data_IF_906108301270
#
_entry.id   IF_906108301270
#
_cell.length_a   1.000
_cell.length_b   1.000
_cell.length_c   1.000
_cell.angle_alpha   90.00
_cell.angle_beta   90.00
_cell.angle_gamma   90.00
#
_symmetry.space_group_name_H-M   'P 1'
#
loop_
_entity.id
_entity.type
_entity.pdbx_description
1 polymer ?
#
# COMPACT_ATOMS: atom_id res chain seq x y z
N UNK A 1 -18.19 11.61 -16.74
CA UNK A 1 -18.22 10.11 -17.30
C UNK A 1 -16.56 9.68 -17.09
N UNK A 2 -15.82 9.97 -15.74
CA UNK A 2 -14.62 9.49 -15.66
C UNK A 2 -14.34 8.71 -14.77
N UNK A 3 -14.92 7.86 -14.24
CA UNK A 3 -14.97 6.56 -12.96
C UNK A 3 -14.39 5.86 -13.40
N UNK A 4 -14.73 5.15 -14.55
CA UNK A 4 -14.63 3.97 -15.48
C UNK A 4 -12.83 4.25 -15.51
N UNK A 5 -12.59 5.08 -15.92
CA UNK A 5 -10.93 5.48 -16.44
C UNK A 5 -10.12 5.69 -15.14
N UNK A 6 -10.76 6.68 -13.96
CA UNK A 6 -9.90 6.25 -12.71
C UNK A 6 -9.94 4.82 -11.92
N UNK A 7 -10.72 4.02 -12.03
CA UNK A 7 -10.41 2.55 -11.60
C UNK A 7 -9.88 1.90 -12.33
N UNK A 8 -9.83 1.84 -13.40
CA UNK A 8 -8.74 1.08 -15.03
C UNK A 8 -7.43 1.45 -14.39
N UNK A 9 -7.40 2.89 -14.12
CA UNK A 9 -6.14 3.50 -13.49
C UNK A 9 -5.19 2.97 -12.55
N UNK A 10 -6.46 2.94 -11.21
CA UNK A 10 -6.48 2.50 -10.08
C UNK A 10 -5.55 0.73 -9.74
N UNK A 11 -6.11 0.24 -10.42
CA UNK A 11 -6.14 -1.44 -10.86
C UNK A 11 -4.89 -1.63 -11.46
N UNK A 12 -4.53 -0.71 -12.66
CA UNK A 12 -3.12 -1.27 -13.38
C UNK A 12 -2.19 -0.19 -12.35
N UNK A 13 -2.12 0.64 -11.23
CA UNK A 13 -1.25 0.90 -10.54
C UNK A 13 -0.89 -0.33 -9.37
N UNK A 14 -1.70 -0.85 -8.96
CA UNK A 14 -2.10 -2.66 -8.05
C UNK A 14 -0.74 -2.94 -9.18
N UNK A 15 -1.24 -3.59 -9.92
CA UNK A 15 -0.49 -4.94 -11.13
C UNK A 15 0.87 -4.32 -11.21
N UNK A 16 1.29 -3.04 -11.50
CA UNK A 16 2.23 -2.37 -11.51
C UNK A 16 3.41 -2.75 -10.62
N UNK A 17 2.72 -2.53 -9.07
CA UNK A 17 3.37 -2.77 -8.11
C UNK A 17 3.72 -4.14 -7.81
N UNK A 18 2.73 -5.13 -8.07
CA UNK A 18 2.94 -7.11 -8.14
C UNK A 18 3.90 -7.16 -9.21
N UNK A 19 3.78 -6.79 -10.74
CA UNK A 19 4.79 -7.52 -11.16
C UNK A 19 6.15 -7.13 -10.92
N UNK A 20 6.76 -5.18 -10.24
CA UNK A 20 7.86 -4.83 -10.14
C UNK A 20 8.30 -5.87 -8.95
N UNK A 21 7.70 -6.34 -8.12
CA UNK A 21 8.23 -6.86 -6.69
C UNK A 21 8.01 -8.67 -6.45
N UNK A 22 7.78 -9.04 -7.83
CA UNK A 22 7.42 -10.36 -7.71
C UNK A 22 8.70 -11.02 -8.23
N UNK A 23 8.96 -12.33 -7.45
CA UNK A 23 10.49 -13.22 -7.70
C UNK A 23 11.35 -12.39 -7.04
N UNK A 24 11.38 -10.97 -6.34
CA UNK A 24 12.33 -10.63 -5.45
C UNK A 24 12.85 -11.68 -4.27
N UNK A 25 13.93 -11.61 -4.18
CA UNK A 25 14.37 -13.09 -2.85
C UNK A 25 13.96 -12.77 -1.55
N UNK A 26 14.10 -13.29 -0.75
CA UNK A 26 13.90 -12.95 0.33
C UNK A 26 14.46 -11.79 1.53
N UNK A 27 16.30 -12.03 1.25
CA UNK A 27 17.35 -11.29 1.18
C UNK A 27 16.95 -10.40 0.96
N UNK A 28 16.75 -9.81 -0.32
CA UNK A 28 16.81 -8.73 -1.14
C UNK A 28 15.29 -7.90 -0.53
N UNK A 29 14.02 -8.51 -0.49
CA UNK A 29 13.08 -7.74 -0.17
C UNK A 29 13.65 -7.09 1.37
N UNK A 30 14.07 -7.57 2.10
CA UNK A 30 14.98 -6.82 3.57
C UNK A 30 15.97 -6.16 3.34
N UNK A 31 16.25 -5.93 2.79
CA UNK A 31 17.32 -4.77 2.22
C UNK A 31 17.36 -3.51 2.29
N UNK A 32 17.93 -2.83 3.45
CA UNK A 32 17.62 -1.41 3.67
C UNK A 32 18.79 -0.59 2.65
N UNK A 33 18.56 0.24 1.79
CA UNK A 33 19.84 0.86 1.32
C UNK A 33 20.58 1.84 2.28
N UNK A 34 19.91 1.80 3.21
CA UNK A 34 20.81 2.88 4.54
C UNK A 34 19.48 2.70 5.72
N UNK A 35 20.07 2.82 7.08
CA UNK A 35 19.29 2.46 7.97
C UNK A 35 18.16 3.72 8.18
N UNK A 36 18.24 4.48 7.53
CA UNK A 36 16.78 5.71 7.56
C UNK A 36 15.94 5.29 6.68
N UNK A 37 16.11 4.40 5.54
CA UNK A 37 15.26 4.08 4.62
C UNK A 37 14.46 2.81 4.75
N UNK A 38 13.79 2.71 3.99
CA UNK A 38 12.75 1.63 3.69
C UNK A 38 13.15 0.55 2.31
N UNK A 39 13.28 -0.92 3.45
CA UNK A 39 13.57 -1.77 2.20
C UNK A 39 11.88 -2.17 1.18
N UNK A 40 12.17 -3.15 0.25
CA UNK A 40 11.18 -3.43 -0.39
C UNK A 40 10.14 -3.60 0.05
N UNK A 41 10.23 -4.92 1.45
CA UNK A 41 8.80 -5.28 1.89
C UNK A 41 7.87 -4.49 2.84
N UNK A 42 8.95 -3.34 3.55
CA UNK A 42 8.38 -2.02 4.18
C UNK A 42 7.63 -1.16 3.01
N UNK A 43 7.97 -0.78 1.73
CA UNK A 43 7.74 -0.08 1.12
C UNK A 43 6.11 -1.00 0.47
N UNK A 44 6.51 -2.31 -0.06
CA UNK A 44 5.06 -2.82 -0.51
C UNK A 44 3.99 -2.73 0.60
N UNK A 45 4.27 -2.79 1.94
CA UNK A 45 3.51 -3.08 2.91
C UNK A 45 2.73 -1.53 3.45
N UNK A 46 3.18 -0.59 3.62
CA UNK A 46 2.93 0.85 3.47
C UNK A 46 2.20 0.90 2.14
N UNK A 47 2.08 0.76 0.60
CA UNK A 47 1.19 0.87 -0.08
C UNK A 47 0.10 0.16 -0.24
N UNK A 48 0.20 -1.38 0.11
CA UNK A 48 -1.07 -2.05 0.61
C UNK A 48 -2.03 -1.44 1.53
N UNK A 49 -1.47 -0.95 2.34
CA UNK A 49 -2.17 -0.29 3.67
C UNK A 49 -2.64 0.94 3.15
N UNK A 50 -1.83 2.09 2.22
CA UNK A 50 -2.59 3.10 1.88
C UNK A 50 -3.63 2.63 1.04
N UNK A 51 -3.65 1.77 0.11
CA UNK A 51 -4.66 1.64 -0.99
C UNK A 51 -5.73 1.32 -0.28
N UNK A 52 -5.43 0.60 0.48
CA UNK A 52 -7.04 -0.09 1.47
C UNK A 52 -7.65 0.98 2.03
N UNK A 53 -6.76 1.64 3.06
CA UNK A 53 -7.02 2.43 4.13
C UNK A 53 -6.91 3.86 4.24
N UNK A 54 -6.53 4.19 3.10
CA UNK A 54 -6.44 6.02 2.85
C UNK A 54 -7.04 6.31 1.47
N UNK A 55 -6.73 5.41 0.46
CA UNK A 55 -7.10 5.83 -1.29
C UNK A 55 -8.56 5.55 -0.84
N UNK A 56 -8.41 4.27 -1.36
CA UNK A 56 -10.14 3.43 -1.14
C UNK A 56 -11.13 4.28 0.04
N UNK A 57 -10.50 4.52 0.98
CA UNK A 57 -11.31 4.87 1.95
C UNK A 57 -11.75 6.56 1.73
N UNK A 58 -10.94 7.42 1.45
CA UNK A 58 -11.45 8.73 1.35
C UNK A 58 -12.07 8.60 -0.25
N UNK A 59 -11.71 7.78 -1.20
CA UNK A 59 -12.68 7.44 -2.32
C UNK A 59 -14.04 7.56 -1.94
N UNK A 60 -14.64 6.58 -0.70
CA UNK A 60 -16.30 6.41 -0.77
C UNK A 60 -16.46 7.38 0.37
N UNK A 61 -15.45 7.88 0.96
CA UNK A 61 -16.23 9.09 2.01
C UNK A 61 -16.29 10.48 1.30
N UNK A 62 -15.26 10.96 0.48
CA UNK A 62 -15.84 11.54 -1.25
C UNK A 62 -16.83 11.64 -1.66
N UNK A 63 -17.43 10.41 -2.26
CA UNK A 63 -17.95 10.36 -3.58
C UNK A 63 -19.96 10.03 -2.57
N UNK A 64 -19.24 9.59 -1.07
CA UNK A 64 -20.87 8.39 -0.66
C UNK A 64 -20.93 9.27 0.82
N UNK A 65 -20.11 9.77 1.05
CA UNK A 65 -20.26 10.14 2.95
C UNK A 65 -19.61 11.63 2.96
N UNK A 66 -20.12 12.98 1.98
CA UNK A 66 -19.13 13.75 1.69
C UNK A 66 -19.27 14.52 3.13
N UNK A 67 -19.93 14.61 3.98
CA UNK A 67 -20.25 15.50 5.71
C UNK A 67 -19.82 14.65 6.59
N UNK A 68 -19.03 13.17 6.47
CA UNK A 68 -18.63 12.28 7.39
C UNK A 68 -17.51 13.69 7.39
N UNK A 69 -16.83 13.17 8.57
CA UNK A 69 -15.60 13.41 9.13
C UNK A 69 -14.70 12.43 8.76
N UNK A 70 -13.31 12.42 8.00
CA UNK A 70 -12.86 11.39 7.40
C UNK A 70 -11.51 10.20 9.19
N UNK A 71 -12.03 8.86 8.83
CA UNK A 71 -10.97 8.28 9.58
C UNK A 71 -9.48 9.13 10.02
N UNK A 72 -9.18 9.11 11.18
CA UNK A 72 -7.94 9.52 11.35
C UNK A 72 -6.55 8.14 10.94
N UNK A 73 -5.80 8.55 10.41
CA UNK A 73 -4.75 7.38 9.97
C UNK A 73 -3.53 7.79 10.40
N UNK A 74 -2.36 7.09 10.57
CA UNK A 74 -0.86 7.42 10.98
C UNK A 74 0.01 6.26 9.89
N UNK A 75 0.31 6.67 8.74
CA UNK A 75 1.20 5.97 8.07
C UNK A 75 2.47 5.93 8.25
N UNK A 76 3.05 6.67 8.77
CA UNK A 76 4.93 6.85 8.92
C UNK A 76 5.05 6.01 10.43
N UNK A 77 3.55 6.06 11.23
CA UNK A 77 4.08 5.25 12.63
C UNK A 77 3.25 3.15 12.20
N UNK A 78 3.02 2.39 10.82
CA UNK A 78 2.19 1.68 10.94
C UNK A 78 3.48 0.67 10.38
N UNK A 79 5.02 1.31 10.05
CA UNK A 79 6.10 0.34 9.79
C UNK A 79 6.22 -0.69 10.90
N UNK A 80 6.37 -0.04 11.82
CA UNK A 80 6.64 -0.49 13.35
C UNK A 80 5.04 -1.03 14.29
N UNK A 81 4.45 -0.17 14.00
CA UNK A 81 3.10 -1.07 14.49
C UNK A 81 2.38 -2.28 14.44
N UNK A 82 2.60 -2.62 13.12
CA UNK A 82 2.19 -3.54 12.06
C UNK A 82 3.16 -4.70 11.63
N UNK A 83 4.71 -4.12 12.61
CA UNK A 83 5.54 -4.74 12.42
C UNK A 83 5.41 -5.10 10.79
N UNK A 84 6.11 -4.15 9.43
CA UNK A 84 6.47 -4.92 8.38
C UNK A 84 7.31 -5.02 7.90
N UNK A 85 8.49 -5.60 8.70
CA UNK A 85 9.58 -5.68 8.69
C UNK A 85 9.83 -7.76 8.90
N UNK A 86 8.73 -7.96 9.56
CA UNK A 86 8.18 -9.68 9.87
C UNK A 86 7.71 -10.38 8.92
N UNK A 87 6.54 -9.62 7.93
CA UNK A 87 6.01 -10.37 6.80
C UNK A 87 6.56 -10.87 5.92
N UNK A 88 5.71 -11.96 4.99
CA UNK A 88 6.10 -11.93 3.78
C UNK A 88 5.83 -11.86 2.82
N UNK A 89 6.89 -11.15 1.78
CA UNK A 89 6.29 -10.40 0.53
C UNK A 89 4.89 -10.91 -0.32
N UNK A 90 5.04 -12.32 -0.51
CA UNK A 90 3.83 -12.54 -1.43
C UNK A 90 2.64 -12.34 -0.70
N UNK A 91 2.64 -12.37 0.77
CA UNK A 91 1.62 -12.51 1.23
C UNK A 91 0.87 -10.88 1.44
N UNK A 92 2.15 -9.99 1.38
CA UNK A 92 2.35 -8.46 1.41
C UNK A 92 1.41 -8.13 -0.27
N UNK A 93 1.80 -9.30 -1.45
CA UNK A 93 1.47 -8.26 -2.39
C UNK A 93 0.19 -8.71 -3.00
N UNK A 94 -0.63 -9.83 -2.30
CA UNK A 94 -1.63 -10.65 -2.31
C UNK A 94 -3.37 -9.56 -1.78
N UNK A 95 -2.38 -8.07 -0.90
CA UNK A 95 -3.06 -7.43 -0.79
C UNK A 95 -3.34 -6.43 -1.78
N UNK A 96 -3.30 -5.95 -2.22
CA UNK A 96 -3.40 -4.86 -3.76
C UNK A 96 -4.57 -5.35 -4.45
#
# INVERSE_FOLDING_TARGET
>A
MFLPLILIRLQAGADSISVLATGVEDGQARWKPESNQWSILEVVNHLADKEVEDFRARLDFTLNRPYESWPPINPEEWLEERSYKSRSLDKSLDRF
#
